data_IF_093724601653
#
_entry.id   IF_093724601653
#
_cell.length_a   1.000
_cell.length_b   1.000
_cell.length_c   1.000
_cell.angle_alpha   90.00
_cell.angle_beta   90.00
_cell.angle_gamma   90.00
#
_symmetry.space_group_name_H-M   'P 1'
#
loop_
_entity.id
_entity.type
_entity.pdbx_description
1 polymer ?
#
# COMPACT_ATOMS: atom_id res chain seq x y z
N UNK A 1 17.90 12.95 -3.89
CA UNK A 1 19.05 13.65 -2.89
C UNK A 1 19.60 12.76 -1.64
N UNK A 2 18.95 12.82 -0.58
CA UNK A 2 19.21 12.35 0.74
C UNK A 2 19.12 10.58 0.90
N UNK A 3 18.95 10.17 0.13
CA UNK A 3 19.25 8.57 0.05
C UNK A 3 20.33 7.89 -0.46
N UNK A 4 20.99 9.16 -1.60
CA UNK A 4 22.00 8.96 -2.48
C UNK A 4 22.98 9.98 -1.96
N UNK A 5 23.14 10.79 -0.63
CA UNK A 5 24.22 11.38 0.08
C UNK A 5 24.52 10.51 1.42
N UNK A 6 23.65 9.51 1.88
CA UNK A 6 23.77 8.66 3.18
C UNK A 6 24.53 7.70 2.72
N UNK A 7 25.68 7.92 3.75
CA UNK A 7 26.86 6.98 3.38
C UNK A 7 26.43 5.52 3.89
N UNK A 8 25.23 4.83 4.65
CA UNK A 8 24.82 3.75 4.81
C UNK A 8 24.23 3.23 4.15
N UNK A 9 24.20 3.85 2.83
CA UNK A 9 23.14 3.36 1.58
C UNK A 9 23.82 3.23 0.07
N UNK A 10 24.21 1.74 -0.03
CA UNK A 10 24.56 1.95 -1.12
C UNK A 10 23.17 1.64 -2.22
N UNK A 11 23.09 2.30 -3.56
CA UNK A 11 22.08 2.43 -4.74
C UNK A 11 22.72 0.88 -5.98
N UNK A 12 21.84 -0.10 -5.91
CA UNK A 12 22.40 -1.00 -6.86
C UNK A 12 21.33 -0.83 -8.24
N UNK A 13 21.91 0.65 -9.24
CA UNK A 13 21.06 0.33 -10.37
C UNK A 13 21.07 -0.68 -10.80
N UNK A 14 19.94 -0.67 -11.94
CA UNK A 14 19.95 -1.85 -13.41
C UNK A 14 20.05 -3.20 -12.72
N UNK A 15 19.66 -3.61 -12.04
CA UNK A 15 19.35 -4.57 -10.90
C UNK A 15 17.98 -5.11 -10.53
N UNK A 16 17.43 -6.23 -10.85
CA UNK A 16 16.63 -6.77 -10.27
C UNK A 16 16.63 -7.88 -9.29
N UNK A 17 15.52 -8.07 -8.25
CA UNK A 17 15.81 -8.93 -7.38
C UNK A 17 15.53 -10.40 -8.08
N UNK A 18 16.55 -11.31 -8.20
CA UNK A 18 16.31 -12.86 -8.54
C UNK A 18 15.55 -13.97 -7.71
N UNK A 19 16.09 -13.64 -6.46
CA UNK A 19 16.11 -14.61 -5.51
C UNK A 19 16.26 -13.95 -4.34
N UNK A 20 15.10 -14.33 -2.95
CA UNK A 20 15.74 -13.97 -2.09
C UNK A 20 16.05 -15.20 -1.09
N UNK A 21 17.14 -15.27 -0.49
CA UNK A 21 18.38 -16.69 -0.45
C UNK A 21 17.85 -17.00 0.99
N UNK A 22 17.97 -17.93 1.39
CA UNK A 22 17.74 -18.49 2.85
C UNK A 22 16.43 -19.61 3.26
N UNK A 23 15.93 -19.97 4.59
CA UNK A 23 14.98 -21.07 4.74
C UNK A 23 14.50 -20.70 6.03
N UNK A 24 13.17 -21.11 5.82
CA UNK A 24 12.34 -20.93 7.25
C UNK A 24 12.85 -20.97 8.82
N UNK A 25 14.52 -21.69 8.93
CA UNK A 25 15.18 -21.69 10.20
C UNK A 25 15.49 -20.29 10.40
N UNK A 26 16.39 -19.79 9.64
CA UNK A 26 17.45 -19.33 9.64
C UNK A 26 16.85 -17.77 8.95
N UNK A 27 15.45 -17.46 8.44
CA UNK A 27 14.80 -16.53 7.73
C UNK A 27 15.73 -15.46 6.33
N UNK A 28 16.01 -15.06 5.98
CA UNK A 28 16.79 -14.13 4.83
C UNK A 28 18.18 -14.06 5.69
N UNK A 29 18.86 -14.57 4.59
CA UNK A 29 20.55 -14.46 4.73
C UNK A 29 21.41 -13.96 3.37
N UNK A 30 20.54 -13.54 2.36
CA UNK A 30 20.55 -12.88 1.16
C UNK A 30 19.68 -12.38 0.08
N UNK A 31 20.25 -11.63 -0.70
CA UNK A 31 19.61 -11.72 -2.01
C UNK A 31 20.39 -11.77 -3.40
N UNK A 32 19.95 -12.53 -4.10
CA UNK A 32 20.15 -12.51 -5.35
C UNK A 32 19.84 -11.48 -6.31
N UNK A 33 20.83 -10.85 -6.78
CA UNK A 33 20.36 -9.69 -7.82
C UNK A 33 21.01 -10.09 -9.42
N UNK A 34 20.04 -9.81 -10.16
CA UNK A 34 20.39 -9.81 -11.61
C UNK A 34 20.88 -8.40 -12.46
N UNK A 35 21.47 -8.69 -13.39
CA UNK A 35 21.08 -7.22 -13.90
C UNK A 35 20.28 -7.27 -15.25
N UNK A 36 19.78 -6.04 -15.26
CA UNK A 36 18.46 -5.67 -16.29
C UNK A 36 19.54 -5.27 -17.84
N UNK A 37 20.78 -5.21 -18.02
CA UNK A 37 21.67 -5.01 -19.07
C UNK A 37 22.80 -6.13 -19.43
N UNK A 38 22.76 -7.23 -18.47
CA UNK A 38 23.60 -8.33 -19.11
C UNK A 38 22.42 -8.93 -17.99
N UNK A 39 21.77 -10.41 -18.54
CA UNK A 39 21.00 -11.04 -17.99
C UNK A 39 21.86 -12.19 -16.93
N UNK A 40 22.78 -12.51 -17.62
CA UNK A 40 24.08 -13.47 -17.74
C UNK A 40 24.71 -13.13 -16.19
N UNK A 41 24.72 -11.97 -15.85
CA UNK A 41 25.08 -11.44 -14.17
C UNK A 41 24.39 -11.39 -13.12
N UNK A 42 24.74 -11.95 -12.68
CA UNK A 42 24.20 -12.04 -11.11
C UNK A 42 25.15 -11.41 -10.01
N UNK A 43 24.64 -11.35 -8.81
CA UNK A 43 25.16 -10.66 -7.73
C UNK A 43 24.62 -10.96 -6.48
N UNK A 44 25.49 -12.03 -5.46
CA UNK A 44 24.59 -12.32 -4.17
C UNK A 44 25.07 -10.91 -3.02
N UNK A 45 24.35 -10.79 -2.04
CA UNK A 45 24.32 -9.84 -0.94
C UNK A 45 24.18 -10.39 0.04
N UNK A 46 24.88 -10.65 0.93
CA UNK A 46 24.39 -10.92 2.70
C UNK A 46 23.92 -9.96 2.70
N UNK A 47 22.26 -10.32 3.61
CA UNK A 47 21.71 -9.95 4.15
C UNK A 47 20.68 -10.03 5.36
N UNK A 48 20.61 -9.99 6.17
CA UNK A 48 19.45 -10.09 7.05
C UNK A 48 18.56 -9.90 6.98
N UNK A 49 17.56 -8.91 5.84
CA UNK A 49 16.44 -9.03 5.42
C UNK A 49 16.30 -8.17 4.24
N UNK A 50 14.72 -8.07 4.04
CA UNK A 50 14.44 -8.02 2.82
C UNK A 50 13.10 -7.13 3.03
N UNK A 51 13.04 -5.67 2.50
CA UNK A 51 12.16 -4.94 2.43
C UNK A 51 11.31 -4.45 1.26
N UNK A 52 9.95 -5.08 0.74
CA UNK A 52 9.41 -4.62 -1.14
C UNK A 52 9.00 -3.27 -0.88
N UNK A 53 9.75 -2.52 -1.51
CA UNK A 53 9.03 -1.00 -1.64
C UNK A 53 8.80 -0.68 -2.61
N UNK A 54 7.76 -1.85 -3.69
CA UNK A 54 7.26 -1.46 -5.04
C UNK A 54 5.72 -0.05 -5.62
N UNK A 55 5.60 -0.26 -4.37
CA UNK A 55 4.35 0.50 -4.20
C UNK A 55 2.91 -0.07 -3.53
N UNK A 56 2.09 -0.20 -3.55
CA UNK A 56 0.66 -0.66 -3.01
C UNK A 56 -0.41 -0.46 -4.04
N UNK A 57 -1.18 -1.91 -4.30
CA UNK A 57 -2.62 -1.59 -5.37
C UNK A 57 -3.62 -2.03 -4.53
N UNK A 58 -4.31 -1.45 -4.36
CA UNK A 58 -5.29 -1.22 -3.86
C UNK A 58 -6.79 -1.86 -4.01
N UNK A 59 -7.31 -3.31 -3.41
CA UNK A 59 -8.26 -4.03 -3.63
C UNK A 59 -9.47 -3.34 -4.12
N UNK A 60 -9.38 -2.38 -5.47
CA UNK A 60 -10.54 -1.80 -5.94
C UNK A 60 -10.69 -2.25 -7.01
N UNK A 61 -10.47 -3.18 -7.65
CA UNK A 61 -10.82 -3.84 -8.99
C UNK A 61 -12.09 -4.46 -9.32
N UNK A 62 -13.00 -5.16 -7.89
CA UNK A 62 -13.67 -5.54 -8.01
C UNK A 62 -15.30 -4.62 -8.17
N UNK A 63 -15.08 -3.31 -8.19
CA UNK A 63 -16.11 -1.87 -8.04
C UNK A 63 -16.35 -1.61 -9.50
N UNK A 64 -15.40 -1.99 -10.27
CA UNK A 64 -15.71 -1.92 -11.79
C UNK A 64 -16.27 -0.19 -12.32
N UNK A 65 -15.45 0.70 -11.73
CA UNK A 65 -15.28 2.43 -11.86
C UNK A 65 -17.17 2.89 -10.92
N UNK A 66 -17.59 2.02 -10.24
CA UNK A 66 -19.01 2.38 -9.54
C UNK A 66 -18.36 3.71 -8.68
N UNK A 67 -17.06 2.95 -8.19
CA UNK A 67 -16.55 4.96 -6.87
C UNK A 67 -15.31 5.21 -7.82
N UNK A 68 -15.57 6.70 -7.60
CA UNK A 68 -14.22 7.48 -7.83
C UNK A 68 -13.43 7.01 -7.28
N UNK A 69 -12.01 7.08 -8.00
CA UNK A 69 -10.86 6.05 -7.44
C UNK A 69 -9.72 7.63 -7.55
N UNK A 70 -9.01 7.90 -6.65
CA UNK A 70 -7.80 8.71 -7.30
C UNK A 70 -6.90 7.84 -8.49
N UNK A 71 -6.07 8.55 -9.03
CA UNK A 71 -5.03 8.05 -9.77
C UNK A 71 -4.52 7.41 -9.34
N UNK A 72 -4.19 6.57 -7.75
CA UNK A 72 -3.26 5.82 -7.29
C UNK A 72 -4.41 4.06 -7.09
N UNK A 73 -5.74 4.74 -7.67
CA UNK A 73 -6.67 3.76 -7.61
C UNK A 73 -7.01 3.35 -6.30
N UNK A 74 -6.92 4.32 -5.44
CA UNK A 74 -7.83 4.24 -4.06
C UNK A 74 -9.00 5.10 -4.02
N UNK A 75 -9.76 4.77 -3.31
CA UNK A 75 -11.26 5.17 -3.53
C UNK A 75 -11.28 6.45 -2.42
N UNK A 76 -11.67 7.32 -4.04
CA UNK A 76 -11.63 8.63 -2.82
C UNK A 76 -12.59 9.36 -2.28
N UNK A 77 -12.37 10.01 -1.15
CA UNK A 77 -13.10 10.66 0.10
C UNK A 77 -13.78 11.78 -0.43
N UNK A 78 -14.75 12.19 -0.93
CA UNK A 78 -15.37 13.25 -1.39
C UNK A 78 -15.22 14.95 -0.20
N UNK A 79 -15.15 14.14 0.91
CA UNK A 79 -15.57 15.11 2.48
C UNK A 79 -14.11 15.02 3.45
N UNK A 80 -12.86 16.03 3.30
CA UNK A 80 -12.09 16.20 4.58
C UNK A 80 -12.97 15.60 5.50
N UNK A 81 -12.47 14.46 6.42
CA UNK A 81 -12.98 14.18 8.05
C UNK A 81 -13.85 13.22 7.58
N UNK A 82 -14.15 12.63 6.68
CA UNK A 82 -15.70 12.22 6.85
C UNK A 82 -14.75 10.98 5.28
N UNK A 83 -15.59 9.73 5.54
CA UNK A 83 -15.59 8.53 5.08
C UNK A 83 -16.56 8.33 3.51
N UNK A 84 -17.25 9.15 3.37
CA UNK A 84 -17.98 9.63 2.51
C UNK A 84 -17.32 8.97 0.83
N UNK A 85 -17.45 8.59 -0.08
CA UNK A 85 -17.34 7.90 -1.53
C UNK A 85 -18.06 8.98 -2.55
N UNK A 86 -17.65 8.58 -3.58
CA UNK A 86 -18.72 9.39 -4.88
C UNK A 86 -20.25 8.73 -4.88
N UNK A 87 -20.43 7.86 -3.99
CA UNK A 87 -21.82 7.16 -4.17
C UNK A 87 -22.35 7.36 -2.55
N UNK A 88 -23.82 8.02 -2.54
CA UNK A 88 -24.55 8.28 -1.60
C UNK A 88 -24.84 6.64 -0.94
N UNK A 89 -24.37 6.50 0.50
CA UNK A 89 -25.04 5.76 0.81
C UNK A 89 -23.70 4.53 1.20
N UNK A 90 -22.79 4.82 0.25
CA UNK A 90 -21.17 3.73 0.30
C UNK A 90 -20.04 4.67 0.77
N UNK A 91 -19.44 4.37 1.70
CA UNK A 91 -18.44 4.32 2.82
C UNK A 91 -17.06 3.72 2.59
N UNK A 92 -15.98 4.35 2.74
CA UNK A 92 -14.42 3.91 2.98
C UNK A 92 -13.98 3.85 3.71
N UNK A 93 -13.06 2.86 4.27
CA UNK A 93 -12.40 3.08 5.41
C UNK A 93 -10.87 2.22 5.07
N UNK A 94 -10.11 2.34 5.85
CA UNK A 94 -8.80 1.98 6.00
C UNK A 94 -7.79 2.11 4.33
N UNK A 95 -6.51 1.62 4.55
CA UNK A 95 -6.33 1.63 3.18
C UNK A 95 -6.69 1.48 1.69
N UNK A 96 -7.68 1.09 1.80
CA UNK A 96 -8.60 0.83 0.47
C UNK A 96 -8.89 2.31 -0.02
N UNK A 97 -8.70 3.45 0.90
CA UNK A 97 -9.03 4.71 0.92
C UNK A 97 -7.73 5.88 1.44
N UNK A 98 -6.96 5.36 2.03
CA UNK A 98 -5.79 5.86 2.95
C UNK A 98 -4.17 5.74 1.87
N UNK A 99 -4.14 6.30 1.15
CA UNK A 99 -2.51 6.23 0.14
C UNK A 99 -1.53 6.86 0.96
N UNK A 100 -1.51 7.35 2.38
CA UNK A 100 -0.77 8.31 2.58
C UNK A 100 0.20 7.40 4.55
N UNK A 101 -0.55 7.27 5.28
CA UNK A 101 -0.58 6.80 6.16
C UNK A 101 -0.46 5.42 6.58
N UNK A 102 -1.49 4.36 6.11
CA UNK A 102 -1.26 2.80 5.72
C UNK A 102 -0.97 1.75 7.21
N UNK A 103 -1.40 2.53 8.16
CA UNK A 103 -1.18 2.49 9.42
C UNK A 103 -2.22 1.36 10.21
N UNK A 104 -2.27 0.44 11.14
CA UNK A 104 -3.37 -0.61 11.59
C UNK A 104 -3.84 0.62 12.36
N UNK A 105 -4.11 1.54 13.40
CA UNK A 105 -4.29 2.33 14.48
C UNK A 105 -5.05 3.06 13.54
N UNK A 106 -4.41 3.67 12.06
CA UNK A 106 -5.63 4.60 11.17
C UNK A 106 -6.52 4.44 10.62
N UNK A 107 -6.29 3.64 10.15
CA UNK A 107 -7.39 2.01 9.57
C UNK A 107 -8.46 1.67 10.47
N UNK A 108 -8.27 1.39 11.58
CA UNK A 108 -9.20 1.11 12.83
C UNK A 108 -9.88 2.79 13.27
N UNK A 109 -8.90 3.73 13.28
CA UNK A 109 -9.67 5.31 13.38
C UNK A 109 -10.88 5.11 12.51
N UNK A 110 -10.23 5.05 10.94
CA UNK A 110 -11.56 5.56 9.59
C UNK A 110 -12.75 4.58 9.47
N UNK A 111 -11.97 3.23 10.13
CA UNK A 111 -13.03 2.35 10.29
C UNK A 111 -14.58 2.83 11.19
N UNK A 112 -13.87 3.39 12.32
CA UNK A 112 -14.78 4.09 13.80
C UNK A 112 -15.88 4.84 12.72
N UNK A 113 -14.96 6.26 12.16
CA UNK A 113 -15.74 6.69 11.67
C UNK A 113 -16.78 6.46 10.35
N UNK A 114 -16.44 5.64 9.49
CA UNK A 114 -17.73 4.94 8.30
C UNK A 114 -18.45 4.29 9.00
N UNK A 115 -18.50 3.69 10.44
CA UNK A 115 -19.33 3.01 11.23
C UNK A 115 -20.77 4.26 11.57
N UNK A 116 -20.10 5.16 11.75
CA UNK A 116 -20.75 6.09 12.45
C UNK A 116 -21.55 7.11 11.50
N UNK A 117 -20.71 7.50 10.64
CA UNK A 117 -21.10 7.84 9.41
C UNK A 117 -22.44 6.92 8.32
N UNK A 118 -22.45 5.63 8.70
CA UNK A 118 -23.59 4.89 7.88
C UNK A 118 -24.93 5.00 8.94
N UNK A 119 -24.62 4.85 10.10
CA UNK A 119 -25.46 4.66 11.32
C UNK A 119 -26.04 6.63 10.65
N UNK A 120 -25.34 7.48 10.46
CA UNK A 120 -26.04 8.76 10.49
C UNK A 120 -26.84 8.75 9.49
N UNK A 121 -26.62 8.37 8.36
CA UNK A 121 -27.12 8.18 7.02
C UNK A 121 -27.91 7.61 7.39
N UNK A 122 -27.90 5.99 7.55
CA UNK A 122 -29.42 5.33 7.68
C UNK A 122 -30.58 5.99 8.12
N UNK A 123 -30.31 6.72 9.57
CA UNK A 123 -30.98 7.46 10.30
C UNK A 123 -32.00 8.48 9.20
N UNK A 124 -31.42 9.44 9.37
CA UNK A 124 -31.56 10.29 8.18
C UNK A 124 -32.22 10.09 6.82
N UNK A 125 -32.00 8.49 6.46
CA UNK A 125 -33.11 8.15 5.36
C UNK A 125 -34.16 7.45 5.89
N UNK A 126 -34.88 7.70 6.90
CA UNK A 126 -35.67 6.68 7.68
C UNK A 126 -35.34 5.10 7.77
N UNK A 127 -34.37 4.59 7.57
CA UNK A 127 -34.31 3.27 8.05
C UNK A 127 -33.67 3.05 9.23
N UNK A 128 -34.13 3.40 10.33
CA UNK A 128 -33.93 3.40 11.25
C UNK A 128 -35.33 4.45 12.24
#
# INVERSE_FOLDING_TARGET
ERALANPKIEVKWNSTVDEVLGDDKQGVTGVRLRSTVDKHKTEELAASGYFCAIGHTPNTDFLKGQLKLNEKKYIDWTTPQRTYTSVEGVFAAGDVADDYYRQAITAAGSGCQAALDAERWLALKGFE
#
